data_IF_634176133144
#
_entry.id   IF_634176133144
#
_cell.length_a   1.000
_cell.length_b   1.000
_cell.length_c   1.000
_cell.angle_alpha   90.00
_cell.angle_beta   90.00
_cell.angle_gamma   90.00
#
_symmetry.space_group_name_H-M   'P 1'
#
loop_
_entity.id
_entity.type
_entity.pdbx_description
1 polymer ?
#
# COMPACT_ATOMS: atom_id res chain seq x y z
N UNK A 1 -7.69 15.70 -19.84
CA UNK A 1 -6.59 15.38 -20.33
C UNK A 1 -6.07 14.01 -20.01
N UNK A 2 -5.98 13.09 -20.48
CA UNK A 2 -5.23 12.00 -20.39
C UNK A 2 -3.86 12.16 -20.65
N UNK A 3 -2.73 11.52 -19.66
CA UNK A 3 -1.49 12.10 -19.63
C UNK A 3 -0.88 10.72 -20.81
N UNK A 4 0.03 11.27 -21.41
CA UNK A 4 0.90 10.14 -22.06
C UNK A 4 1.41 9.30 -21.71
N UNK A 5 1.20 7.74 -21.11
CA UNK A 5 1.71 6.90 -20.62
C UNK A 5 3.39 6.83 -20.77
N UNK A 6 4.12 7.45 -21.35
CA UNK A 6 5.39 7.92 -21.78
C UNK A 6 5.81 9.34 -20.68
N UNK A 7 4.73 9.72 -20.05
CA UNK A 7 5.71 11.09 -19.15
C UNK A 7 5.83 10.45 -18.19
N UNK A 8 6.08 9.17 -17.34
CA UNK A 8 5.86 8.45 -16.15
C UNK A 8 7.33 8.60 -16.33
N UNK A 9 8.53 9.11 -15.49
CA UNK A 9 9.77 9.15 -15.26
C UNK A 9 9.53 8.60 -13.98
N UNK A 10 9.67 7.30 -13.65
CA UNK A 10 9.94 6.61 -12.30
C UNK A 10 11.20 7.25 -11.69
N UNK A 11 10.83 8.09 -10.78
CA UNK A 11 12.08 8.48 -9.91
C UNK A 11 11.91 7.21 -8.32
N UNK A 12 13.18 7.61 -7.80
CA UNK A 12 12.87 7.38 -6.23
C UNK A 12 11.94 7.59 -5.28
N UNK A 13 12.00 9.43 -5.29
CA UNK A 13 10.85 10.15 -4.83
C UNK A 13 9.83 9.58 -5.28
N UNK A 14 9.22 9.11 -6.34
CA UNK A 14 7.51 9.07 -6.62
C UNK A 14 7.55 6.82 -6.30
N UNK A 15 8.34 6.84 -6.06
CA UNK A 15 8.34 5.75 -5.20
C UNK A 15 8.11 5.59 -4.14
N UNK A 16 9.25 6.18 -2.95
CA UNK A 16 8.72 7.00 -1.89
C UNK A 16 7.33 7.30 -1.53
N UNK A 17 6.60 8.39 -2.56
CA UNK A 17 5.58 8.67 -2.54
C UNK A 17 4.61 7.53 -2.32
N UNK A 18 4.60 6.45 -3.04
CA UNK A 18 3.65 5.24 -3.59
C UNK A 18 4.16 4.52 -2.16
N UNK A 19 5.22 4.58 -1.38
CA UNK A 19 5.49 3.93 -0.23
C UNK A 19 4.38 4.05 1.23
N UNK A 20 4.27 5.68 0.67
CA UNK A 20 3.66 6.32 2.14
C UNK A 20 2.10 6.36 1.91
N UNK A 21 1.52 6.84 -0.06
CA UNK A 21 0.39 6.31 0.30
C UNK A 21 -0.49 4.72 0.61
N UNK A 22 0.40 3.62 0.20
CA UNK A 22 0.20 2.58 0.48
C UNK A 22 -0.08 2.42 1.84
N UNK A 23 0.63 2.91 2.72
CA UNK A 23 0.98 2.96 4.27
C UNK A 23 -0.63 3.76 5.10
N UNK A 24 -0.63 4.93 4.23
CA UNK A 24 -2.13 5.45 4.45
C UNK A 24 -3.54 4.94 3.85
N UNK A 25 -3.40 4.16 3.00
CA UNK A 25 -4.38 3.60 2.23
C UNK A 25 -4.56 2.03 3.66
N UNK A 26 -3.74 1.77 3.75
CA UNK A 26 -3.98 0.57 4.33
C UNK A 26 -4.69 1.15 6.04
N UNK A 27 -4.05 2.01 6.48
CA UNK A 27 -4.58 2.50 7.54
C UNK A 27 -6.00 2.76 7.91
N UNK A 28 -6.51 3.53 6.84
CA UNK A 28 -7.43 4.01 6.79
C UNK A 28 -8.69 3.23 6.43
N UNK A 29 -8.68 2.31 5.51
CA UNK A 29 -9.21 0.80 5.51
C UNK A 29 -8.90 -0.13 6.64
N UNK A 30 -8.19 0.04 7.82
CA UNK A 30 -7.66 -0.72 8.80
C UNK A 30 -8.92 0.21 10.02
N UNK A 31 -9.07 1.58 10.38
CA UNK A 31 -10.13 2.17 10.30
C UNK A 31 -11.38 1.96 10.54
N UNK A 32 -11.62 1.95 9.00
CA UNK A 32 -13.04 1.65 8.64
C UNK A 32 -13.56 0.52 9.06
N UNK A 33 -12.89 -0.79 9.30
CA UNK A 33 -13.11 -2.00 9.33
C UNK A 33 -13.25 -1.84 10.67
N UNK A 34 -13.23 -1.31 11.59
CA UNK A 34 -12.51 -1.21 13.52
C UNK A 34 -14.09 -0.40 13.24
N UNK A 35 -14.70 0.29 12.89
CA UNK A 35 -15.65 0.92 13.11
C UNK A 35 -17.56 -0.22 12.65
N UNK A 36 -17.01 -1.28 12.14
CA UNK A 36 -18.12 -2.31 11.80
C UNK A 36 -17.99 -3.04 12.94
N UNK A 37 -19.54 -3.23 13.56
CA UNK A 37 -19.84 -3.52 14.42
C UNK A 37 -20.75 -4.74 13.98
N UNK A 38 -20.65 -6.20 13.99
CA UNK A 38 -21.60 -6.85 13.03
C UNK A 38 -21.36 -8.08 14.21
N UNK A 39 -22.46 -9.58 14.09
CA UNK A 39 -22.87 -10.47 14.52
C UNK A 39 -21.54 -11.39 14.06
N UNK A 40 -22.09 -12.72 14.77
CA UNK A 40 -20.73 -13.85 14.53
C UNK A 40 -21.60 -14.21 13.13
N UNK A 41 -21.12 -14.46 11.96
CA UNK A 41 -19.67 -14.79 11.65
C UNK A 41 -18.93 -13.50 11.38
N UNK A 42 -19.48 -12.06 10.75
CA UNK A 42 -19.17 -11.64 10.02
C UNK A 42 -18.17 -10.63 11.05
N UNK A 43 -18.22 -10.48 12.25
CA UNK A 43 -17.12 -9.84 13.33
C UNK A 43 -16.01 -10.77 13.08
N UNK A 44 -15.75 -11.74 12.56
CA UNK A 44 -14.36 -13.03 12.63
C UNK A 44 -14.25 -12.61 11.24
N UNK A 45 -15.33 -12.38 10.11
CA UNK A 45 -14.90 -11.91 8.91
C UNK A 45 -13.63 -10.75 8.55
N UNK A 46 -14.60 -9.75 9.85
CA UNK A 46 -13.62 -7.85 9.36
C UNK A 46 -12.51 -8.53 10.47
N UNK A 47 -12.11 -9.70 11.33
CA UNK A 47 -10.92 -9.67 11.92
C UNK A 47 -9.95 -10.33 10.49
N UNK A 48 -10.57 -11.28 10.03
CA UNK A 48 -10.00 -11.69 8.79
C UNK A 48 -9.34 -10.96 7.92
N UNK A 49 -9.88 -10.31 7.43
CA UNK A 49 -9.69 -9.00 6.59
C UNK A 49 -8.77 -7.96 6.87
N UNK A 50 -8.45 -7.86 8.04
CA UNK A 50 -7.53 -7.04 8.64
C UNK A 50 -5.97 -7.68 8.44
N UNK A 51 -6.11 -8.80 8.98
CA UNK A 51 -5.24 -9.66 8.58
C UNK A 51 -4.39 -9.82 7.81
N UNK A 52 -5.42 -9.70 6.96
CA UNK A 52 -4.96 -10.20 5.13
C UNK A 52 -4.64 -8.46 4.72
N UNK A 53 -5.29 -7.19 5.09
CA UNK A 53 -4.51 -6.27 4.59
C UNK A 53 -2.86 -5.76 5.27
N UNK A 54 -2.79 -5.72 6.47
CA UNK A 54 -1.51 -5.46 7.12
C UNK A 54 -0.36 -6.47 6.24
N UNK A 55 -0.93 -7.81 6.37
CA UNK A 55 -0.28 -8.71 5.51
C UNK A 55 0.53 -8.37 4.11
N UNK A 56 -0.89 -7.76 3.16
CA UNK A 56 -0.35 -7.64 2.04
C UNK A 56 0.29 -6.06 2.12
N UNK A 57 -0.02 -5.11 2.56
CA UNK A 57 0.47 -3.87 3.23
C UNK A 57 2.21 -4.30 2.98
N UNK A 58 2.69 -5.38 4.16
CA UNK A 58 3.62 -5.47 4.10
C UNK A 58 4.51 -6.11 3.02
N UNK A 59 4.09 -7.36 2.43
CA UNK A 59 4.56 -7.16 1.09
C UNK A 59 4.66 -6.37 -0.31
N UNK A 60 3.59 -5.53 0.13
CA UNK A 60 3.67 -4.22 -1.17
C UNK A 60 4.64 -3.12 -0.75
N UNK A 61 4.94 -2.84 0.85
CA UNK A 61 5.89 -1.87 0.79
C UNK A 61 7.23 -2.38 0.98
N UNK A 62 7.63 -3.72 0.77
CA UNK A 62 8.98 -4.20 0.93
C UNK A 62 9.27 -4.60 -0.51
N UNK A 63 8.38 -4.78 -1.34
CA UNK A 63 8.55 -4.62 -2.55
C UNK A 63 8.71 -3.20 -3.16
N UNK A 64 8.00 -2.45 -2.54
CA UNK A 64 7.92 -0.58 -3.37
C UNK A 64 10.03 -0.42 -2.92
N UNK A 65 10.23 -0.77 -1.31
CA UNK A 65 11.21 -0.14 -0.65
C UNK A 65 12.44 -1.18 -1.79
N UNK A 66 12.10 -2.21 -2.55
CA UNK A 66 12.93 -2.83 -3.14
C UNK A 66 13.57 -1.97 -4.77
N UNK A 67 12.36 -1.66 -5.03
CA UNK A 67 12.01 -0.77 -6.52
C UNK A 67 13.24 0.51 -5.66
N UNK A 68 12.96 1.32 -5.15
CA UNK A 68 12.99 2.42 -4.80
C UNK A 68 14.92 2.19 -4.78
N UNK A 69 15.17 0.87 -3.86
CA UNK A 69 17.02 0.67 -3.82
C UNK A 69 17.42 0.72 -5.13
N UNK A 70 16.60 0.04 -5.67
CA UNK A 70 17.19 -0.41 -7.40
C UNK A 70 17.86 0.74 -8.10
N UNK A 71 16.60 2.21 -7.82
CA UNK A 71 16.56 2.76 -9.22
C UNK A 71 17.53 3.54 -8.34
N UNK A 72 17.82 3.82 -6.88
CA UNK A 72 19.18 5.06 -6.30
C UNK A 72 20.20 4.50 -6.99
N UNK A 73 20.65 2.76 -7.31
CA UNK A 73 21.81 2.12 -7.58
C UNK A 73 22.03 2.65 -9.23
N UNK A 74 20.88 2.77 -10.11
CA UNK A 74 20.90 3.04 -11.05
C UNK A 74 21.43 4.29 -11.59
N UNK A 75 21.32 5.19 -10.39
CA UNK A 75 21.54 6.79 -10.98
C UNK A 75 23.31 7.32 -9.79
N UNK A 76 23.62 5.97 -9.56
CA UNK A 76 25.39 5.94 -8.69
C UNK A 76 26.30 5.42 -10.33
#
# INVERSE_FOLDING_TARGET
MEKDPSDYTVTQESVLKLIQEQKRMNREMITELEQIHGPFPISHDIQYIKVLLDSSNTHIVQDLMSVSKQLYKKTL
#
